data_IF_868770867888
#
_entry.id   IF_868770867888
#
_cell.length_a   1.000
_cell.length_b   1.000
_cell.length_c   1.000
_cell.angle_alpha   90.00
_cell.angle_beta   90.00
_cell.angle_gamma   90.00
#
_symmetry.space_group_name_H-M   'P 1'
#
loop_
_entity.id
_entity.type
_entity.pdbx_description
1 polymer ?
#
# COMPACT_ATOMS: atom_id res chain seq x y z
N UNK A 1 -22.56 1.22 -61.30
CA UNK A 1 -21.42 0.97 -61.04
C UNK A 1 -20.33 1.36 -60.18
N UNK A 2 -20.32 0.75 -59.14
CA UNK A 2 -19.60 0.54 -57.88
C UNK A 2 -18.35 0.47 -57.45
N UNK A 3 -17.17 0.82 -57.35
CA UNK A 3 -16.03 -0.27 -57.11
C UNK A 3 -15.98 -1.01 -55.79
N UNK A 4 -15.58 -1.80 -55.82
CA UNK A 4 -15.19 -3.36 -54.96
C UNK A 4 -13.94 -2.34 -53.93
N UNK A 5 -14.47 -2.33 -52.91
CA UNK A 5 -13.70 -1.72 -51.32
C UNK A 5 -12.94 -2.78 -51.32
N UNK A 6 -11.31 -2.13 -50.68
CA UNK A 6 -10.10 -3.06 -50.54
C UNK A 6 -10.44 -3.77 -48.70
N UNK A 7 -9.96 -4.91 -48.69
CA UNK A 7 -9.51 -6.13 -47.47
C UNK A 7 -8.70 -5.86 -47.15
N UNK A 8 -7.76 -4.46 -47.17
CA UNK A 8 -6.11 -4.64 -46.60
C UNK A 8 -6.06 -4.12 -44.93
N UNK A 9 -7.21 -3.67 -44.08
CA UNK A 9 -7.51 -2.90 -43.38
C UNK A 9 -7.81 -4.00 -41.59
N UNK A 10 -8.01 -5.11 -41.94
CA UNK A 10 -8.89 -6.19 -40.99
C UNK A 10 -7.08 -7.32 -40.09
N UNK A 11 -6.30 -6.78 -40.37
CA UNK A 11 -5.03 -8.32 -40.13
C UNK A 11 -4.32 -7.83 -38.94
N UNK A 12 -4.55 -6.10 -38.14
CA UNK A 12 -3.87 -6.08 -36.95
C UNK A 12 -4.86 -6.54 -36.03
N UNK A 13 -6.23 -6.56 -36.10
CA UNK A 13 -7.25 -7.08 -34.76
C UNK A 13 -7.41 -8.76 -34.94
N UNK A 14 -7.18 -9.12 -35.81
CA UNK A 14 -7.21 -10.72 -35.39
C UNK A 14 -5.86 -10.92 -34.96
N UNK A 15 -4.71 -10.87 -34.83
CA UNK A 15 -3.67 -10.96 -33.97
C UNK A 15 -3.34 -10.82 -33.28
N UNK A 16 -4.55 -10.06 -32.27
CA UNK A 16 -4.95 -10.09 -30.67
C UNK A 16 -5.93 -11.01 -30.61
N UNK A 17 -6.89 -11.46 -31.35
CA UNK A 17 -8.07 -11.88 -31.16
C UNK A 17 -7.37 -13.83 -30.42
N UNK A 18 -5.95 -14.56 -31.71
CA UNK A 18 -5.79 -15.62 -31.32
C UNK A 18 -5.00 -15.77 -30.08
N UNK A 19 -4.87 -14.92 -29.14
CA UNK A 19 -3.88 -15.34 -27.99
C UNK A 19 -4.78 -15.09 -26.73
N UNK A 20 -6.02 -15.74 -26.70
CA UNK A 20 -6.94 -15.18 -25.69
C UNK A 20 -8.17 -15.98 -25.85
N UNK A 21 -8.46 -16.74 -26.75
CA UNK A 21 -9.18 -17.64 -26.66
C UNK A 21 -10.92 -17.30 -26.07
N UNK A 22 -11.14 -16.28 -26.91
CA UNK A 22 -13.22 -16.11 -26.41
C UNK A 22 -13.69 -16.24 -27.69
N UNK A 23 -14.81 -16.98 -27.31
CA UNK A 23 -16.31 -17.49 -27.64
C UNK A 23 -16.58 -15.98 -27.48
N UNK A 24 -16.87 -15.61 -29.53
CA UNK A 24 -17.41 -14.30 -29.78
C UNK A 24 -19.50 -15.18 -30.24
N UNK A 25 -20.11 -14.86 -29.45
CA UNK A 25 -21.51 -14.78 -30.06
C UNK A 25 -22.00 -13.90 -30.80
N UNK A 26 -21.86 -13.41 -32.08
CA UNK A 26 -22.18 -12.78 -32.94
C UNK A 26 -23.66 -12.68 -33.23
N UNK A 27 -24.35 -11.61 -32.44
CA UNK A 27 -25.60 -11.05 -32.57
C UNK A 27 -26.15 -9.91 -33.62
N UNK A 28 -26.29 -10.12 -34.93
CA UNK A 28 -26.74 -8.85 -35.97
C UNK A 28 -26.82 -7.83 -35.99
N UNK A 29 -25.77 -7.22 -35.92
CA UNK A 29 -26.10 -5.42 -35.83
C UNK A 29 -27.36 -5.13 -36.66
N UNK A 30 -28.43 -4.43 -36.65
CA UNK A 30 -29.19 -3.58 -37.09
C UNK A 30 -28.53 -1.93 -37.34
N UNK A 31 -28.43 -1.28 -38.96
CA UNK A 31 -28.26 -0.63 -38.77
C UNK A 31 -29.59 0.78 -38.27
N UNK A 32 -28.71 1.94 -37.71
CA UNK A 32 -29.39 3.14 -38.27
C UNK A 32 -28.77 3.92 -36.66
N UNK A 33 -28.86 5.25 -37.81
CA UNK A 33 -28.52 6.28 -36.82
C UNK A 33 -28.85 6.60 -35.47
N UNK A 34 -28.63 6.79 -34.56
CA UNK A 34 -29.66 7.11 -33.27
C UNK A 34 -28.96 8.66 -33.09
N UNK A 35 -29.83 9.10 -32.37
CA UNK A 35 -29.49 10.35 -32.06
C UNK A 35 -29.18 10.43 -30.47
N UNK A 36 -28.14 11.38 -30.16
CA UNK A 36 -28.06 10.86 -28.56
C UNK A 36 -29.19 11.45 -27.45
N UNK A 37 -29.54 10.96 -26.92
CA UNK A 37 -30.79 10.81 -26.03
C UNK A 37 -30.20 10.45 -24.58
N UNK A 38 -30.58 11.93 -23.79
CA UNK A 38 -31.22 11.46 -22.31
C UNK A 38 -32.64 10.17 -21.90
N UNK A 39 -32.07 8.95 -22.08
CA UNK A 39 -32.69 7.97 -22.02
C UNK A 39 -33.99 8.18 -20.93
N UNK A 40 -34.19 9.21 -19.88
CA UNK A 40 -34.74 9.81 -18.59
C UNK A 40 -34.73 11.16 -18.79
N UNK A 41 -35.57 12.06 -19.73
CA UNK A 41 -35.09 13.10 -19.74
C UNK A 41 -36.13 14.01 -18.47
N UNK A 42 -37.42 13.38 -17.87
CA UNK A 42 -38.24 13.49 -16.90
C UNK A 42 -37.93 13.47 -15.41
N UNK A 43 -36.46 12.74 -15.34
CA UNK A 43 -35.68 12.25 -14.36
C UNK A 43 -34.58 13.06 -13.22
N UNK A 44 -35.14 13.72 -12.25
CA UNK A 44 -34.20 14.93 -11.25
C UNK A 44 -33.61 13.91 -10.37
N UNK A 45 -31.89 14.69 -10.93
CA UNK A 45 -31.06 13.64 -9.80
C UNK A 45 -30.88 14.70 -8.44
N UNK A 46 -30.30 14.03 -7.53
CA UNK A 46 -30.12 15.01 -6.60
C UNK A 46 -28.44 16.04 -6.03
N UNK A 47 -28.98 17.05 -6.40
CA UNK A 47 -28.28 17.93 -6.23
C UNK A 47 -27.38 18.11 -4.91
N UNK A 48 -26.46 18.41 -4.97
CA UNK A 48 -25.48 18.63 -3.60
C UNK A 48 -24.09 19.84 -3.54
N UNK A 49 -24.02 19.97 -2.14
CA UNK A 49 -22.92 20.38 -1.81
C UNK A 49 -21.58 19.48 -1.84
N UNK A 50 -20.31 20.26 -1.24
CA UNK A 50 -19.26 19.54 -1.72
C UNK A 50 -19.10 18.66 0.01
N UNK A 51 -20.03 19.11 0.54
CA UNK A 51 -20.04 18.30 1.99
C UNK A 51 -21.32 16.97 1.90
N UNK A 52 -21.67 16.45 0.11
CA UNK A 52 -22.67 16.08 0.33
C UNK A 52 -24.04 16.06 1.15
N UNK A 53 -24.58 17.45 1.40
CA UNK A 53 -25.85 18.13 1.74
C UNK A 53 -26.84 18.04 0.68
N UNK A 54 -27.97 17.46 0.59
CA UNK A 54 -28.80 17.71 0.19
C UNK A 54 -29.23 18.96 -0.45
N UNK A 55 -29.33 19.56 -1.65
CA UNK A 55 -29.71 20.91 -1.83
C UNK A 55 -31.11 20.99 -2.53
N UNK A 56 -31.74 20.05 -3.06
CA UNK A 56 -32.98 19.62 -3.66
C UNK A 56 -32.62 18.60 -4.99
N UNK A 57 -33.17 18.53 -6.07
CA UNK A 57 -33.26 18.06 -7.01
C UNK A 57 -32.66 19.27 -8.38
N UNK A 58 -32.16 18.73 -9.42
CA UNK A 58 -31.77 18.97 -10.68
C UNK A 58 -32.30 17.96 -11.66
N UNK A 59 -32.31 18.37 -12.75
CA UNK A 59 -32.88 17.72 -14.01
C UNK A 59 -31.38 17.12 -14.84
N UNK A 60 -31.74 15.75 -15.63
CA UNK A 60 -30.07 15.53 -15.62
C UNK A 60 -29.91 16.07 -17.03
N UNK A 61 -30.81 17.09 -17.62
CA UNK A 61 -29.95 17.81 -18.66
C UNK A 61 -29.15 19.01 -18.01
N UNK A 62 -29.80 19.53 -16.96
CA UNK A 62 -28.73 20.90 -16.29
C UNK A 62 -27.79 20.31 -15.59
N UNK A 63 -28.14 19.06 -14.81
CA UNK A 63 -27.01 18.06 -14.27
C UNK A 63 -25.64 17.89 -15.10
N UNK A 64 -25.91 17.90 -16.27
CA UNK A 64 -24.90 17.47 -17.35
C UNK A 64 -24.17 18.64 -18.06
N UNK A 65 -24.98 19.34 -17.84
CA UNK A 65 -24.82 20.86 -18.80
C UNK A 65 -23.31 21.50 -18.26
N UNK A 66 -22.87 21.56 -19.48
CA UNK A 66 -21.32 21.99 -19.31
C UNK A 66 -21.05 23.27 -18.93
N UNK A 67 -21.44 24.37 -19.23
CA UNK A 67 -21.48 25.41 -18.65
C UNK A 67 -22.02 25.85 -17.10
N UNK A 68 -23.17 25.00 -16.51
CA UNK A 68 -23.56 25.21 -15.56
C UNK A 68 -22.26 24.20 -14.64
N UNK A 69 -21.93 23.18 -15.21
CA UNK A 69 -20.53 22.69 -14.48
C UNK A 69 -19.99 23.67 -13.86
N UNK A 70 -19.01 24.28 -14.73
CA UNK A 70 -18.29 25.34 -15.20
C UNK A 70 -18.70 26.81 -14.22
N UNK A 71 -20.09 27.01 -13.86
CA UNK A 71 -20.43 27.98 -12.88
C UNK A 71 -20.44 27.06 -11.55
N UNK A 72 -20.07 25.97 -11.59
CA UNK A 72 -19.88 25.02 -10.28
C UNK A 72 -21.08 24.69 -9.03
N UNK A 73 -22.29 25.11 -10.09
CA UNK A 73 -23.93 25.25 -9.50
C UNK A 73 -24.53 23.28 -10.03
N UNK A 74 -24.25 22.72 -11.01
CA UNK A 74 -24.09 21.68 -10.92
C UNK A 74 -23.62 20.24 -10.66
N UNK A 75 -23.07 20.11 -9.29
CA UNK A 75 -23.10 19.06 -8.68
C UNK A 75 -24.29 18.72 -8.08
N UNK A 76 -24.24 17.21 -8.49
CA UNK A 76 -24.82 15.95 -8.39
C UNK A 76 -24.38 14.68 -7.84
N UNK A 77 -25.03 14.26 -6.72
CA UNK A 77 -25.01 12.63 -6.42
C UNK A 77 -24.83 11.77 -7.21
N UNK A 78 -23.88 10.87 -7.32
CA UNK A 78 -23.78 9.74 -8.60
C UNK A 78 -23.31 8.74 -7.92
N UNK A 79 -23.21 7.31 -8.80
CA UNK A 79 -22.64 6.45 -8.26
C UNK A 79 -22.13 5.36 -9.38
N UNK A 80 -20.87 4.42 -8.66
CA UNK A 80 -20.15 3.75 -9.73
C UNK A 80 -20.05 2.06 -9.21
N UNK A 81 -20.53 1.27 -9.98
CA UNK A 81 -20.63 -0.11 -9.21
C UNK A 81 -19.78 -0.64 -10.22
N UNK A 82 -19.09 -1.59 -9.36
CA UNK A 82 -17.74 -2.21 -9.56
C UNK A 82 -18.32 -3.91 -9.51
N UNK A 83 -18.69 -4.59 -10.60
CA UNK A 83 -19.31 -5.65 -10.57
C UNK A 83 -18.29 -7.38 -10.40
N UNK A 84 -17.82 -7.71 -9.46
CA UNK A 84 -17.00 -9.18 -9.88
C UNK A 84 -17.67 -9.84 -10.05
N UNK A 85 -17.20 -11.28 -10.53
CA UNK A 85 -17.81 -12.65 -10.91
C UNK A 85 -16.81 -13.26 -9.56
N UNK A 86 -17.02 -14.62 -9.31
CA UNK A 86 -16.84 -15.66 -8.06
C UNK A 86 -15.26 -16.18 -8.08
N UNK A 87 -14.82 -16.25 -9.83
CA UNK A 87 -13.65 -16.33 -10.04
C UNK A 87 -12.79 -15.36 -10.04
N UNK A 88 -13.08 -14.11 -9.72
CA UNK A 88 -12.37 -12.65 -9.88
C UNK A 88 -12.14 -11.92 -10.81
N UNK A 89 -12.71 -12.20 -11.68
CA UNK A 89 -13.07 -11.60 -13.12
C UNK A 89 -14.12 -10.09 -12.32
N UNK A 90 -13.77 -8.83 -13.50
CA UNK A 90 -14.51 -7.72 -12.77
C UNK A 90 -15.21 -7.45 -14.58
N UNK A 91 -16.53 -7.08 -14.13
CA UNK A 91 -17.19 -6.75 -15.17
C UNK A 91 -16.74 -5.64 -15.55
N UNK A 92 -16.58 -5.50 -16.84
CA UNK A 92 -16.50 -3.84 -17.45
C UNK A 92 -17.72 -3.79 -18.61
N UNK A 93 -17.88 -2.54 -19.02
CA UNK A 93 -19.07 -2.20 -20.05
C UNK A 93 -18.54 -1.33 -21.41
N UNK A 94 -18.85 -1.38 -22.21
CA UNK A 94 -18.98 -0.17 -23.17
C UNK A 94 -20.04 0.50 -23.67
N UNK A 95 -20.74 1.45 -22.91
CA UNK A 95 -21.55 2.32 -23.74
C UNK A 95 -22.16 2.53 -24.78
N UNK A 96 -23.48 2.38 -24.44
CA UNK A 96 -23.94 2.42 -26.35
C UNK A 96 -24.18 4.08 -26.70
N UNK A 97 -23.78 3.91 -27.84
CA UNK A 97 -23.68 5.04 -28.98
C UNK A 97 -24.87 6.12 -28.65
N UNK A 98 -26.18 5.84 -27.97
CA UNK A 98 -26.95 6.40 -28.11
C UNK A 98 -26.97 7.56 -26.59
N UNK A 99 -26.04 7.03 -25.72
CA UNK A 99 -25.52 7.47 -24.80
C UNK A 99 -25.28 9.11 -24.91
N UNK A 100 -26.20 9.86 -24.10
CA UNK A 100 -26.32 11.49 -24.29
C UNK A 100 -24.22 12.04 -24.33
N UNK A 101 -23.90 11.59 -22.47
CA UNK A 101 -22.20 11.87 -22.03
C UNK A 101 -21.29 10.57 -22.61
N UNK A 102 -20.05 10.68 -23.03
CA UNK A 102 -19.18 9.34 -23.41
C UNK A 102 -19.88 7.88 -23.85
N UNK A 103 -20.69 8.47 -24.77
CA UNK A 103 -21.49 7.41 -25.92
C UNK A 103 -19.77 6.02 -26.42
N UNK A 104 -20.43 5.41 -26.51
CA UNK A 104 -18.92 4.36 -26.94
C UNK A 104 -17.97 4.12 -26.10
N UNK A 105 -17.70 4.68 -24.89
CA UNK A 105 -16.47 4.87 -24.08
C UNK A 105 -16.91 3.65 -23.21
N UNK A 106 -15.90 2.44 -22.38
CA UNK A 106 -15.59 1.66 -21.91
C UNK A 106 -15.60 2.37 -19.97
N UNK A 107 -16.33 1.64 -19.15
CA UNK A 107 -16.29 1.74 -18.18
C UNK A 107 -16.35 0.65 -16.86
N UNK A 108 -16.56 0.28 -15.82
CA UNK A 108 -17.00 -0.20 -14.70
C UNK A 108 -18.53 -0.58 -15.23
N UNK A 109 -19.01 -1.71 -14.55
CA UNK A 109 -19.84 -2.57 -14.73
C UNK A 109 -21.28 -1.14 -14.83
N UNK A 110 -22.01 -0.37 -13.85
CA UNK A 110 -22.99 0.32 -13.82
C UNK A 110 -22.78 1.65 -13.22
N UNK A 111 -23.19 2.98 -14.08
CA UNK A 111 -22.73 4.44 -13.59
C UNK A 111 -24.25 4.78 -13.59
N UNK A 112 -24.43 5.81 -12.57
CA UNK A 112 -25.80 5.98 -12.64
C UNK A 112 -26.20 7.30 -11.60
N UNK A 113 -27.37 7.81 -11.16
CA UNK A 113 -27.66 8.66 -10.33
C UNK A 113 -28.76 8.68 -9.50
N UNK A 114 -28.91 8.64 -8.24
CA UNK A 114 -29.95 8.82 -7.67
C UNK A 114 -30.56 9.62 -8.05
N UNK A 115 -32.32 8.95 -7.91
CA UNK A 115 -33.36 9.88 -8.22
C UNK A 115 -33.82 10.83 -7.08
N UNK A 116 -34.55 11.98 -7.50
CA UNK A 116 -34.57 12.98 -6.35
C UNK A 116 -36.12 12.29 -5.57
N UNK A 117 -36.44 11.13 -4.93
CA UNK A 117 -37.20 10.96 -4.39
C UNK A 117 -37.35 9.81 -2.97
N UNK A 118 -38.18 9.46 -2.01
CA UNK A 118 -37.34 9.42 -0.81
C UNK A 118 -37.00 7.73 -1.30
N UNK A 119 -37.00 7.32 -1.44
CA UNK A 119 -36.52 5.99 -1.64
C UNK A 119 -34.60 5.46 -1.68
N UNK A 120 -34.52 6.62 -3.07
CA UNK A 120 -33.30 6.88 -3.00
C UNK A 120 -32.38 7.86 -2.67
N UNK A 121 -33.08 8.72 -2.01
CA UNK A 121 -32.24 9.42 -1.09
C UNK A 121 -32.13 9.67 0.37
N UNK A 122 -32.95 8.67 0.73
CA UNK A 122 -33.10 8.42 2.25
C UNK A 122 -31.23 8.25 2.66
N UNK A 123 -31.00 8.30 3.42
CA UNK A 123 -29.57 8.14 4.18
C UNK A 123 -29.94 7.19 5.58
N UNK A 124 -30.86 6.73 5.59
CA UNK A 124 -30.83 5.86 6.84
C UNK A 124 -31.64 4.50 6.18
N UNK A 125 -31.41 3.40 6.91
CA UNK A 125 -29.78 2.47 7.07
C UNK A 125 -28.49 3.62 6.14
N UNK A 126 -27.57 3.67 6.50
CA UNK A 126 -26.44 4.36 6.07
C UNK A 126 -26.20 3.85 4.45
N UNK A 127 -26.44 4.96 3.82
CA UNK A 127 -26.03 4.46 1.85
C UNK A 127 -27.39 3.58 1.36
N UNK A 128 -28.75 3.73 2.57
CA UNK A 128 -29.33 2.95 1.55
C UNK A 128 -30.15 3.27 0.10
N UNK A 129 -30.75 5.05 0.21
CA UNK A 129 -31.28 5.54 -0.97
C UNK A 129 -29.94 5.35 -2.20
N UNK A 130 -28.89 5.46 -2.31
CA UNK A 130 -28.22 5.41 -3.13
C UNK A 130 -27.47 3.76 -3.57
N UNK A 131 -28.00 2.91 -2.53
CA UNK A 131 -27.86 1.48 -3.20
C UNK A 131 -29.36 1.33 -3.86
N UNK A 132 -30.20 2.11 -3.62
CA UNK A 132 -31.37 1.03 -3.97
C UNK A 132 -31.49 1.73 -5.52
N UNK A 133 -30.61 2.98 -5.56
CA UNK A 133 -30.71 3.73 -7.28
C UNK A 133 -29.59 2.87 -7.79
N UNK A 134 -28.71 2.58 -7.28
CA UNK A 134 -27.38 1.38 -7.52
C UNK A 134 -28.28 -0.23 -8.04
N UNK A 135 -29.07 -0.70 -7.82
CA UNK A 135 -29.74 -2.08 -7.52
C UNK A 135 -30.98 -2.01 -8.67
N UNK A 136 -31.39 -0.91 -8.44
CA UNK A 136 -32.31 -0.47 -9.70
C UNK A 136 -31.47 -0.37 -11.16
N UNK A 137 -30.55 0.49 -11.04
CA UNK A 137 -30.06 1.05 -12.23
C UNK A 137 -28.96 -0.84 -13.05
N UNK A 138 -28.41 -1.39 -12.16
CA UNK A 138 -27.89 -2.43 -12.24
C UNK A 138 -29.06 -3.80 -13.19
N UNK A 139 -30.67 -3.69 -12.39
CA UNK A 139 -31.64 -4.64 -13.02
C UNK A 139 -31.75 -3.62 -14.42
N UNK A 140 -31.93 -2.64 -14.51
CA UNK A 140 -32.40 -2.00 -15.79
C UNK A 140 -31.05 -2.42 -16.98
N UNK A 141 -29.84 -2.06 -16.53
CA UNK A 141 -29.06 -2.04 -17.38
C UNK A 141 -28.43 -3.64 -18.27
N UNK A 142 -28.54 -4.45 -17.09
CA UNK A 142 -28.23 -5.64 -16.86
C UNK A 142 -29.29 -7.44 -17.63
N UNK A 143 -30.39 -6.41 -17.12
CA UNK A 143 -31.42 -7.02 -17.00
C UNK A 143 -31.85 -8.55 -16.11
N UNK A 144 -31.09 -7.95 -14.95
CA UNK A 144 -31.11 -9.32 -13.73
C UNK A 144 -31.73 -8.92 -13.07
N UNK A 145 -32.40 -9.95 -11.95
CA UNK A 145 -32.97 -10.01 -10.55
C UNK A 145 -32.28 -8.44 -9.61
N UNK A 146 -33.09 -7.79 -8.86
CA UNK A 146 -32.58 -7.20 -8.11
C UNK A 146 -31.64 -8.13 -7.27
N UNK A 147 -30.12 -7.17 -6.92
CA UNK A 147 -29.07 -7.55 -5.98
C UNK A 147 -29.90 -7.20 -4.63
N UNK A 148 -29.66 -8.34 -3.51
CA UNK A 148 -29.37 -7.43 -2.21
C UNK A 148 -28.96 -6.47 -1.87
N UNK A 149 -29.30 -5.41 -1.05
CA UNK A 149 -28.69 -3.98 -1.20
C UNK A 149 -27.64 -4.05 -0.14
N UNK A 150 -27.14 -5.61 0.81
CA UNK A 150 -26.11 -5.66 1.95
C UNK A 150 -24.78 -5.99 0.80
N UNK A 151 -25.42 -6.90 -0.43
CA UNK A 151 -23.92 -6.85 -1.36
C UNK A 151 -23.50 -5.62 -1.95
N UNK A 152 -24.15 -4.61 -1.91
CA UNK A 152 -23.42 -3.30 -2.36
C UNK A 152 -22.45 -2.86 -1.18
N UNK A 153 -21.32 -3.35 -1.57
CA UNK A 153 -20.13 -3.04 -0.33
C UNK A 153 -20.08 -1.19 -0.74
N UNK A 154 -19.52 -0.21 -0.05
CA UNK A 154 -19.39 1.29 0.11
C UNK A 154 -18.04 0.72 -0.02
N UNK A 155 -17.21 0.93 -0.67
CA UNK A 155 -15.75 1.53 -1.26
C UNK A 155 -14.93 3.39 -0.54
N UNK A 156 -15.83 3.91 -1.23
CA UNK A 156 -15.07 5.24 -1.01
C UNK A 156 -16.31 6.51 -1.83
N UNK A 157 -16.09 7.62 -1.82
CA UNK A 157 -16.88 8.76 -2.45
C UNK A 157 -15.85 9.74 -2.88
N UNK A 158 -16.09 9.87 -4.26
CA UNK A 158 -14.89 11.30 -4.33
C UNK A 158 -15.91 12.38 -5.14
N UNK A 159 -15.68 13.35 -5.57
CA UNK A 159 -15.52 14.49 -6.35
C UNK A 159 -14.93 14.44 -7.74
N UNK A 160 -15.52 14.69 -8.78
CA UNK A 160 -14.69 15.01 -9.88
C UNK A 160 -15.80 15.48 -11.07
N UNK A 161 -14.84 16.45 -12.17
CA UNK A 161 -15.41 16.87 -12.87
C UNK A 161 -14.57 16.26 -14.18
N UNK A 162 -15.45 15.96 -15.39
CA UNK A 162 -15.00 15.75 -16.53
C UNK A 162 -15.90 16.10 -17.65
N UNK A 163 -15.23 17.30 -18.71
CA UNK A 163 -15.74 17.59 -20.00
C UNK A 163 -15.70 16.56 -20.85
N UNK A 164 -17.26 16.01 -21.50
CA UNK A 164 -17.60 15.34 -22.63
C UNK A 164 -16.80 16.26 -23.99
N UNK A 165 -17.89 17.50 -24.13
CA UNK A 165 -18.01 18.06 -25.23
C UNK A 165 -17.80 19.94 -24.84
N UNK A 166 -18.17 20.84 -25.97
CA UNK A 166 -18.50 21.86 -25.45
C UNK A 166 -19.55 22.54 -24.82
N UNK A 167 -20.54 21.85 -24.76
CA UNK A 167 -21.95 21.84 -24.46
C UNK A 167 -22.09 20.51 -23.45
N UNK A 168 -21.82 19.62 -22.59
CA UNK A 168 -21.77 18.23 -22.01
C UNK A 168 -20.70 17.74 -21.19
N UNK A 169 -20.65 17.40 -20.03
CA UNK A 169 -20.12 16.90 -19.29
C UNK A 169 -20.67 16.28 -18.14
N UNK A 170 -19.52 16.28 -16.91
CA UNK A 170 -20.15 15.29 -15.30
C UNK A 170 -19.44 16.51 -14.53
N UNK A 171 -20.17 16.26 -13.29
CA UNK A 171 -19.64 17.19 -11.96
C UNK A 171 -20.06 16.14 -10.98
N UNK A 172 -19.92 15.24 -10.64
CA UNK A 172 -20.79 14.66 -9.26
C UNK A 172 -19.50 14.03 -8.40
N UNK A 173 -20.40 13.97 -7.40
CA UNK A 173 -20.31 13.23 -5.83
C UNK A 173 -20.46 11.59 -6.07
N UNK A 174 -19.47 10.95 -6.12
CA UNK A 174 -19.73 9.71 -6.74
C UNK A 174 -19.11 8.37 -5.85
N UNK A 175 -20.09 7.80 -5.85
CA UNK A 175 -20.37 6.95 -4.36
C UNK A 175 -19.97 5.41 -5.17
N UNK A 176 -18.74 4.65 -4.42
CA UNK A 176 -18.34 3.78 -5.53
C UNK A 176 -19.21 2.68 -4.75
N UNK A 177 -19.57 1.46 -5.20
CA UNK A 177 -19.99 0.23 -4.61
C UNK A 177 -19.11 -0.88 -5.41
N UNK A 178 -18.34 -1.76 -4.66
CA UNK A 178 -18.67 -3.35 -4.88
C UNK A 178 -18.92 -4.02 -4.99
N UNK A 179 -19.51 -5.00 -5.71
CA UNK A 179 -20.39 -6.30 -5.64
C UNK A 179 -19.95 -7.37 -6.27
N UNK A 180 -20.53 -8.74 -5.46
CA UNK A 180 -20.16 -9.83 -6.00
C UNK A 180 -21.33 -10.48 -6.71
N UNK A 181 -21.09 -11.37 -8.07
CA UNK A 181 -22.62 -11.38 -8.37
C UNK A 181 -21.68 -12.75 -9.48
N UNK A 182 -22.59 -13.83 -9.27
CA UNK A 182 -22.59 -14.74 -10.44
C UNK A 182 -23.88 -15.34 -11.17
N UNK A 183 -24.61 -14.08 -11.45
CA UNK A 183 -26.24 -13.67 -11.88
C UNK A 183 -25.40 -13.51 -13.26
N UNK A 184 -26.21 -14.70 -14.49
CA UNK A 184 -25.93 -14.24 -15.90
C UNK A 184 -26.50 -13.14 -16.08
N UNK A 185 -25.66 -12.08 -17.32
CA UNK A 185 -25.89 -10.87 -17.73
C UNK A 185 -26.01 -10.59 -18.88
N UNK A 186 -27.46 -10.07 -19.25
CA UNK A 186 -28.18 -9.53 -20.42
C UNK A 186 -28.10 -8.25 -21.04
N UNK A 187 -27.02 -7.86 -21.66
CA UNK A 187 -26.60 -6.48 -21.15
C UNK A 187 -28.22 -5.36 -22.70
N UNK A 188 -29.10 -4.60 -21.57
CA UNK A 188 -29.75 -3.85 -22.46
C UNK A 188 -28.97 -3.08 -23.47
N UNK A 189 -29.24 -3.24 -24.94
CA UNK A 189 -28.56 -2.64 -26.09
C UNK A 189 -28.59 -1.35 -25.93
N UNK A 190 -29.80 -0.23 -25.66
CA UNK A 190 -30.17 0.97 -25.44
C UNK A 190 -29.09 1.36 -24.65
N UNK A 191 -28.51 0.90 -23.41
CA UNK A 191 -27.85 1.72 -22.45
C UNK A 191 -26.18 1.04 -22.87
N UNK A 192 -26.01 -0.68 -23.04
CA UNK A 192 -25.20 -0.98 -22.77
C UNK A 192 -24.49 -1.21 -24.53
N UNK A 193 -23.70 -1.25 -25.07
CA UNK A 193 -23.24 -1.98 -26.73
C UNK A 193 -22.75 -3.23 -26.27
N UNK A 194 -21.64 -3.30 -25.45
CA UNK A 194 -20.85 -4.33 -24.91
C UNK A 194 -20.46 -4.76 -24.04
N UNK A 195 -20.15 -6.38 -23.21
CA UNK A 195 -19.52 -6.58 -21.92
C UNK A 195 -18.35 -7.19 -22.39
N UNK A 196 -17.31 -7.13 -21.18
CA UNK A 196 -16.40 -8.08 -21.15
C UNK A 196 -15.98 -8.32 -19.68
N UNK A 197 -15.72 -9.49 -18.78
CA UNK A 197 -14.97 -9.98 -17.91
C UNK A 197 -13.91 -9.54 -17.79
N UNK A 198 -13.29 -9.50 -17.45
CA UNK A 198 -11.47 -9.16 -17.14
C UNK A 198 -10.65 -9.53 -16.05
N UNK A 199 -9.67 -9.92 -16.24
CA UNK A 199 -9.02 -10.12 -15.10
C UNK A 199 -7.79 -9.06 -14.49
N UNK A 200 -7.10 -8.33 -13.35
CA UNK A 200 -6.65 -7.72 -12.98
C UNK A 200 -5.80 -7.22 -14.21
N UNK A 201 -4.58 -8.48 -14.94
CA UNK A 201 -3.60 -8.16 -15.46
C UNK A 201 -4.53 -7.68 -17.26
N UNK A 202 -5.50 -8.63 -17.27
CA UNK A 202 -6.28 -8.02 -18.76
C UNK A 202 -6.57 -6.61 -18.64
N UNK A 203 -6.98 -5.74 -17.44
CA UNK A 203 -7.09 -4.56 -17.32
C UNK A 203 -6.31 -3.74 -17.34
N UNK A 204 -5.22 -4.28 -16.62
CA UNK A 204 -4.45 -2.78 -17.10
C UNK A 204 -3.82 -3.14 -18.18
N UNK A 205 -3.80 -3.82 -19.54
CA UNK A 205 -3.52 -4.00 -20.75
C UNK A 205 -4.19 -2.97 -21.49
N UNK A 206 -5.71 -3.43 -21.30
CA UNK A 206 -6.73 -2.49 -21.47
C UNK A 206 -6.57 -0.98 -21.32
N UNK A 207 -5.99 -0.67 -20.31
CA UNK A 207 -6.07 0.84 -19.82
C UNK A 207 -4.26 1.42 -20.41
N UNK A 208 -3.54 0.27 -20.68
CA UNK A 208 -2.47 0.69 -21.06
C UNK A 208 -2.63 0.95 -23.08
N UNK A 209 -3.55 0.16 -23.56
CA UNK A 209 -4.20 0.19 -24.93
C UNK A 209 -4.76 1.66 -25.33
N UNK A 210 -5.72 1.80 -24.41
CA UNK A 210 -6.79 3.06 -24.23
C UNK A 210 -5.45 4.30 -24.37
N UNK A 211 -4.51 4.66 -23.20
CA UNK A 211 -3.69 5.69 -23.49
C UNK A 211 -2.64 5.73 -24.51
N UNK A 212 -2.38 4.52 -25.56
CA UNK A 212 -1.62 4.65 -26.26
C UNK A 212 -2.54 4.50 -27.83
N UNK A 213 -3.82 4.07 -27.70
CA UNK A 213 -4.37 3.94 -28.70
C UNK A 213 -5.96 4.78 -28.66
N UNK A 214 -6.15 5.89 -27.88
CA UNK A 214 -7.57 6.33 -27.64
C UNK A 214 -8.59 6.25 -29.01
N UNK A 215 -8.13 6.16 -30.25
CA UNK A 215 -8.47 5.70 -31.65
C UNK A 215 -10.01 4.32 -31.62
N UNK A 216 -8.83 3.75 -31.18
CA UNK A 216 -9.64 2.00 -30.86
C UNK A 216 -10.11 1.84 -29.30
N UNK A 217 -9.61 2.53 -28.33
CA UNK A 217 -10.31 2.32 -27.32
C UNK A 217 -10.36 3.29 -26.06
N UNK A 218 -11.61 3.83 -25.72
CA UNK A 218 -11.46 4.76 -24.39
C UNK A 218 -12.11 4.57 -23.27
N UNK A 219 -11.78 4.78 -22.09
CA UNK A 219 -12.11 4.31 -20.68
C UNK A 219 -12.79 5.77 -20.22
N UNK A 220 -13.91 5.99 -20.09
CA UNK A 220 -14.56 6.93 -18.91
C UNK A 220 -13.84 7.64 -17.99
N UNK A 221 -13.50 8.96 -17.69
CA UNK A 221 -12.58 9.98 -16.80
C UNK A 221 -13.08 9.29 -15.46
N UNK A 222 -14.06 9.19 -14.96
CA UNK A 222 -13.96 8.14 -13.32
C UNK A 222 -13.52 7.13 -13.38
N UNK A 223 -13.73 6.17 -14.63
CA UNK A 223 -13.10 4.75 -14.51
C UNK A 223 -11.94 4.69 -14.26
N UNK A 224 -11.07 5.92 -14.67
CA UNK A 224 -9.24 5.99 -15.03
C UNK A 224 -9.11 6.47 -13.13
N UNK A 225 -9.72 7.47 -12.74
CA UNK A 225 -9.49 7.89 -11.27
C UNK A 225 -10.26 6.93 -10.12
N UNK A 226 -10.90 6.06 -10.66
CA UNK A 226 -11.07 4.81 -9.86
C UNK A 226 -10.16 3.84 -9.24
N UNK A 227 -9.57 3.61 -11.05
CA UNK A 227 -8.67 2.58 -11.65
C UNK A 227 -7.34 2.90 -11.24
N UNK A 228 -6.84 4.12 -11.38
CA UNK A 228 -5.34 4.85 -10.76
C UNK A 228 -5.61 4.71 -9.32
N UNK A 229 -6.83 4.99 -8.67
CA UNK A 229 -7.05 5.04 -7.00
C UNK A 229 -6.91 3.84 -6.59
N UNK A 230 -7.19 2.47 -7.13
CA UNK A 230 -7.18 1.42 -6.63
C UNK A 230 -7.06 0.33 -7.31
N UNK A 231 -6.50 0.16 -8.87
CA UNK A 231 -5.54 -0.16 -8.93
C UNK A 231 -3.73 -0.12 -8.93
N UNK A 232 -4.03 0.82 -8.14
CA UNK A 232 -2.86 1.44 -7.11
C UNK A 232 -2.19 0.66 -6.39
N UNK A 233 -1.21 -0.74 -7.23
CA UNK A 233 -0.73 -1.83 -6.42
C UNK A 233 -0.66 -2.08 -5.01
N UNK A 234 -1.57 -2.87 -4.59
CA UNK A 234 -1.78 -3.44 -3.56
C UNK A 234 -0.73 -4.74 -3.98
N UNK A 235 0.43 -4.87 -3.72
CA UNK A 235 1.75 -5.89 -3.39
C UNK A 235 2.73 -5.58 -4.33
N UNK A 236 2.80 -4.27 -4.42
CA UNK A 236 3.71 -4.09 -5.97
C UNK A 236 5.26 -3.24 -5.34
N UNK A 237 6.49 -3.73 -5.46
CA UNK A 237 7.55 -3.17 -4.68
C UNK A 237 7.63 -2.10 -4.82
N UNK A 238 7.42 -0.94 -5.23
CA UNK A 238 7.63 0.24 -5.13
C UNK A 238 6.55 1.30 -5.12
N UNK A 239 4.95 0.91 -4.49
CA UNK A 239 4.01 2.22 -4.17
C UNK A 239 3.02 0.62 -3.66
N UNK A 240 2.52 1.38 -2.02
CA UNK A 240 2.04 1.02 -1.04
C UNK A 240 2.07 1.46 0.39
N UNK A 241 2.01 2.12 0.97
CA UNK A 241 1.64 2.61 2.36
C UNK A 241 1.52 1.34 3.87
N UNK A 242 1.75 0.20 2.99
CA UNK A 242 0.89 -0.83 4.21
C UNK A 242 1.58 -1.87 4.10
N UNK A 243 2.97 -2.02 4.01
CA UNK A 243 4.34 -3.08 5.11
C UNK A 243 5.15 -2.13 5.33
N UNK A 244 5.61 -2.04 6.59
CA UNK A 244 6.28 -1.66 7.28
C UNK A 244 7.99 -1.45 5.85
N UNK A 245 8.53 -0.40 5.35
CA UNK A 245 9.61 -0.45 4.84
C UNK A 245 9.52 0.51 3.72
N UNK A 246 8.51 0.97 2.99
CA UNK A 246 8.89 1.79 1.53
C UNK A 246 8.19 3.25 1.40
N UNK A 247 9.22 3.93 1.01
CA UNK A 247 8.93 5.53 0.94
C UNK A 247 8.90 6.40 1.99
N UNK A 248 9.47 5.94 3.18
CA UNK A 248 9.65 6.69 4.59
C UNK A 248 11.31 6.59 4.82
N UNK A 249 11.76 6.42 3.57
CA UNK A 249 13.32 6.98 4.20
C UNK A 249 13.78 7.67 3.85
N UNK A 250 13.74 9.27 3.71
CA UNK A 250 14.28 10.30 3.18
C UNK A 250 15.75 9.84 3.78
N UNK A 251 17.21 9.65 2.49
CA UNK A 251 18.43 9.27 2.73
C UNK A 251 18.90 9.84 4.40
N UNK A 252 18.60 10.41 4.89
CA UNK A 252 18.59 11.43 6.58
C UNK A 252 17.36 11.08 7.48
N UNK A 253 15.94 10.29 6.71
CA UNK A 253 14.86 10.32 7.94
C UNK A 253 14.42 12.07 7.78
N UNK A 254 13.52 11.84 8.69
CA UNK A 254 12.43 13.08 9.12
C UNK A 254 12.94 12.96 10.73
N UNK A 255 13.04 14.03 11.83
CA UNK A 255 13.91 14.01 12.73
C UNK A 255 15.29 13.24 13.10
N UNK A 256 15.16 12.89 14.31
CA UNK A 256 16.58 12.05 14.86
C UNK A 256 16.49 10.85 14.01
N UNK A 257 16.18 10.46 13.13
CA UNK A 257 15.81 9.16 12.86
C UNK A 257 17.56 8.64 11.99
N UNK A 258 18.11 7.91 12.72
CA UNK A 258 19.61 7.16 13.07
C UNK A 258 20.59 7.56 14.19
N UNK A 259 19.85 8.39 15.06
CA UNK A 259 20.62 8.27 16.22
C UNK A 259 20.64 7.47 16.80
N UNK A 260 19.86 6.17 16.70
CA UNK A 260 20.03 4.90 17.81
C UNK A 260 21.35 3.87 16.56
N UNK A 261 21.48 4.16 15.38
CA UNK A 261 22.32 3.41 14.66
C UNK A 261 23.57 4.22 14.25
N UNK A 262 23.63 4.83 13.20
CA UNK A 262 24.61 5.40 12.32
C UNK A 262 25.16 6.33 13.00
N UNK A 263 24.42 7.25 13.46
CA UNK A 263 24.64 9.08 14.31
C UNK A 263 25.02 8.75 15.64
N UNK A 264 24.46 7.21 16.37
CA UNK A 264 24.72 7.48 17.71
C UNK A 264 26.15 7.70 18.04
N UNK A 265 27.00 7.87 17.98
CA UNK A 265 28.28 8.14 18.20
C UNK A 265 28.13 10.21 18.50
N UNK A 266 27.59 10.42 17.21
CA UNK A 266 27.32 11.88 17.86
C UNK A 266 26.05 12.17 19.18
N UNK A 267 25.33 11.73 18.45
CA UNK A 267 24.55 11.93 20.11
C UNK A 267 24.59 11.67 21.18
N UNK A 268 25.65 10.64 21.39
CA UNK A 268 25.92 10.43 22.73
C UNK A 268 27.18 11.75 23.23
N UNK A 269 27.61 12.08 22.21
CA UNK A 269 28.60 13.05 22.07
C UNK A 269 28.19 14.22 22.77
N UNK A 270 27.23 14.76 22.13
CA UNK A 270 26.59 16.11 21.44
C UNK A 270 25.19 16.40 22.37
N UNK A 271 24.85 15.10 22.92
CA UNK A 271 23.58 15.16 23.20
C UNK A 271 23.07 14.12 24.28
N UNK A 272 23.80 13.56 25.20
CA UNK A 272 23.73 12.83 25.94
C UNK A 272 22.26 12.72 26.80
N UNK A 273 21.62 11.30 26.94
CA UNK A 273 20.48 11.25 27.34
C UNK A 273 19.55 11.17 26.44
N UNK A 274 19.59 11.72 25.37
CA UNK A 274 18.50 11.97 24.65
C UNK A 274 17.59 10.61 23.86
N UNK A 275 18.35 9.39 24.02
CA UNK A 275 17.64 8.19 23.68
C UNK A 275 17.60 7.41 24.43
N UNK A 276 16.22 7.19 25.20
CA UNK A 276 15.79 6.09 25.83
C UNK A 276 16.56 6.12 27.50
N UNK A 277 15.55 5.04 28.55
CA UNK A 277 15.55 5.34 29.51
C UNK A 277 16.70 4.90 30.26
N UNK A 278 17.30 5.64 31.63
CA UNK A 278 18.63 5.50 31.67
C UNK A 278 18.90 4.06 32.58
N UNK A 279 19.79 3.30 32.08
CA UNK A 279 20.41 2.07 32.76
C UNK A 279 19.90 0.82 31.87
N UNK A 280 20.83 -0.08 31.97
CA UNK A 280 21.36 -0.75 30.86
C UNK A 280 20.51 -2.35 31.70
N UNK A 281 19.31 -2.31 30.91
CA UNK A 281 18.52 -3.94 31.00
C UNK A 281 19.25 -5.42 30.79
N UNK A 282 19.95 -5.97 31.63
CA UNK A 282 20.04 -7.10 31.33
C UNK A 282 19.10 -8.02 31.43
N UNK A 283 18.15 -7.87 30.19
CA UNK A 283 17.20 -9.35 29.67
C UNK A 283 17.45 -10.37 30.43
N UNK A 284 16.88 -10.95 31.94
CA UNK A 284 17.22 -11.89 32.86
C UNK A 284 18.61 -11.96 33.31
N UNK A 285 18.72 -11.16 34.17
CA UNK A 285 20.20 -11.61 35.52
C UNK A 285 19.79 -12.76 35.56
N UNK A 286 20.81 -13.61 34.89
CA UNK A 286 21.18 -15.05 35.72
C UNK A 286 22.45 -14.63 36.78
N UNK A 287 22.40 -14.84 38.08
CA UNK A 287 22.94 -14.71 39.18
C UNK A 287 24.32 -15.75 38.99
N UNK A 288 24.15 -16.36 38.69
CA UNK A 288 25.03 -17.98 38.46
C UNK A 288 26.22 -16.86 37.51
N UNK A 289 25.67 -15.92 36.63
CA UNK A 289 27.19 -15.48 35.42
C UNK A 289 27.84 -14.66 36.43
N UNK A 290 27.42 -14.19 37.43
CA UNK A 290 28.39 -12.83 38.41
C UNK A 290 28.84 -13.23 39.85
N UNK A 291 28.43 -14.94 39.82
CA UNK A 291 28.83 -15.19 41.23
C UNK A 291 30.39 -15.35 41.44
N UNK A 292 31.11 -15.56 40.31
CA UNK A 292 32.74 -15.92 39.95
C UNK A 292 32.93 -15.10 39.03
N UNK A 293 33.31 -13.78 38.52
CA UNK A 293 33.77 -13.35 37.64
C UNK A 293 35.55 -13.47 37.50
N UNK A 294 35.32 -13.45 36.28
CA UNK A 294 36.59 -14.44 35.72
C UNK A 294 37.28 -13.45 35.12
N UNK A 295 39.10 -13.82 35.13
CA UNK A 295 40.23 -12.59 34.45
C UNK A 295 40.79 -14.05 33.68
N UNK A 296 41.22 -13.50 32.47
CA UNK A 296 42.38 -14.34 31.68
C UNK A 296 44.23 -13.86 32.28
N UNK A 297 44.90 -14.33 32.00
CA UNK A 297 46.05 -13.92 32.31
C UNK A 297 46.79 -12.91 31.37
N UNK A 298 46.21 -12.57 29.73
CA UNK A 298 46.72 -11.60 29.43
C UNK A 298 46.04 -10.29 29.35
N UNK A 299 45.04 -9.98 30.12
CA UNK A 299 44.72 -8.56 31.12
C UNK A 299 45.25 -8.34 32.45
N UNK A 300 45.83 -9.52 33.29
CA UNK A 300 45.84 -9.61 34.39
C UNK A 300 46.83 -7.92 34.70
N UNK A 301 47.88 -7.56 33.76
CA UNK A 301 48.58 -6.79 33.76
C UNK A 301 48.24 -5.88 33.78
N UNK A 302 46.85 -5.36 32.67
CA UNK A 302 46.58 -4.31 32.71
C UNK A 302 45.84 -4.02 34.28
N UNK A 303 45.65 -4.54 35.03
CA UNK A 303 45.17 -3.91 36.37
C UNK A 303 46.12 -3.30 37.41
N UNK A 304 47.28 -3.29 37.08
CA UNK A 304 48.02 -2.59 37.34
C UNK A 304 48.93 -1.04 36.87
N UNK A 305 48.51 -0.09 37.77
CA UNK A 305 48.85 1.58 36.51
C UNK A 305 49.84 1.27 36.38
N UNK A 306 50.49 2.11 34.80
CA UNK A 306 51.07 2.16 33.93
C UNK A 306 52.62 2.79 34.60
N UNK A 307 52.34 3.87 36.18
CA UNK A 307 53.64 4.19 37.12
C UNK A 307 54.40 2.59 37.32
N UNK A 308 53.49 2.09 38.14
CA UNK A 308 53.92 0.53 38.49
C UNK A 308 54.71 -0.09 37.84
N UNK A 309 53.98 -0.52 36.68
CA UNK A 309 54.43 -1.72 35.67
C UNK A 309 55.99 -1.27 34.81
N UNK A 310 56.04 0.58 34.63
CA UNK A 310 57.80 0.70 34.41
C UNK A 310 58.39 0.53 35.92
N UNK A 311 58.14 1.12 36.74
CA UNK A 311 59.14 0.68 38.26
C UNK A 311 59.91 -0.88 38.13
N UNK A 312 58.64 -1.23 38.44
CA UNK A 312 59.03 -3.19 38.18
C UNK A 312 59.85 -3.72 37.02
N UNK A 313 59.21 -3.21 36.02
CA UNK A 313 60.20 -3.16 34.59
C UNK A 313 61.72 -3.11 34.34
N UNK A 314 62.19 -2.49 35.33
CA UNK A 314 63.59 -2.32 35.66
C UNK A 314 63.78 -2.99 36.51
N UNK A 315 63.61 -3.80 37.47
CA UNK A 315 63.77 -4.95 38.79
C UNK A 315 63.65 -5.94 38.44
N UNK A 316 64.13 -6.95 38.51
CA UNK A 316 63.91 -8.22 38.22
C UNK A 316 63.84 -8.68 39.93
N UNK A 317 64.41 -8.15 40.68
CA UNK A 317 64.64 -8.88 42.22
C UNK A 317 63.28 -8.68 42.67
N UNK A 318 61.96 -8.04 42.30
CA UNK A 318 60.94 -7.86 43.29
C UNK A 318 59.50 -8.13 42.37
N UNK A 319 58.69 -8.62 42.41
CA UNK A 319 57.80 -8.85 41.49
C UNK A 319 56.58 -8.08 41.90
N UNK A 320 55.52 -7.61 41.09
CA UNK A 320 54.29 -7.06 41.92
C UNK A 320 53.60 -8.00 42.16
N UNK A 321 52.77 -7.53 43.36
CA UNK A 321 51.16 -8.24 43.61
C UNK A 321 50.68 -7.60 43.25
N UNK A 322 49.56 -8.73 42.23
CA UNK A 322 48.23 -8.33 41.85
C UNK A 322 47.12 -9.02 42.60
N UNK A 323 46.29 -8.51 43.25
CA UNK A 323 45.22 -8.64 43.55
C UNK A 323 43.96 -8.61 43.10
N UNK A 324 43.44 -9.73 42.03
CA UNK A 324 42.66 -9.73 41.06
C UNK A 324 41.28 -10.03 41.90
N UNK A 325 41.48 -9.83 43.09
CA UNK A 325 39.76 -10.17 43.88
C UNK A 325 39.98 -8.04 44.26
N UNK A 326 40.57 -7.47 44.85
CA UNK A 326 40.00 -6.34 45.22
C UNK A 326 40.09 -5.45 43.54
N UNK A 327 40.13 -5.92 42.39
CA UNK A 327 39.72 -5.51 41.24
C UNK A 327 37.94 -6.51 40.31
N UNK A 328 37.98 -7.05 41.62
CA UNK A 328 36.18 -7.81 41.51
C UNK A 328 36.26 -9.24 40.68
N UNK A 329 37.67 -9.68 40.75
CA UNK A 329 37.53 -10.91 39.91
C UNK A 329 38.04 -12.38 41.19
N UNK A 330 36.92 -13.24 40.60
CA UNK A 330 37.58 -14.12 41.89
C UNK A 330 38.40 -15.33 41.14
N UNK A 331 38.40 -15.73 39.82
CA UNK A 331 39.24 -16.36 39.46
C UNK A 331 39.94 -16.46 38.03
N UNK A 332 41.11 -16.85 38.05
CA UNK A 332 41.85 -16.16 36.78
C UNK A 332 42.25 -17.35 36.07
N UNK A 333 41.98 -17.51 34.35
CA UNK A 333 41.98 -18.34 33.49
C UNK A 333 43.12 -18.63 32.80
N UNK A 334 43.44 -19.47 31.56
CA UNK A 334 45.00 -19.16 31.12
C UNK A 334 45.20 -18.47 29.57
N UNK A 335 44.20 -17.94 29.32
CA UNK A 335 44.37 -17.49 28.11
C UNK A 335 45.02 -16.66 27.54
N UNK A 336 45.73 -16.66 26.46
CA UNK A 336 46.76 -15.27 26.07
C UNK A 336 47.94 -15.50 26.73
N UNK A 337 49.14 -14.80 26.80
CA UNK A 337 50.50 -14.34 27.70
C UNK A 337 50.98 -13.48 28.37
N UNK A 338 51.06 -14.04 29.37
CA UNK A 338 51.67 -12.82 30.49
C UNK A 338 53.24 -12.46 29.64
N UNK A 339 53.62 -11.26 30.24
CA UNK A 339 55.34 -10.76 29.84
C UNK A 339 56.05 -11.75 30.39
N UNK A 340 57.18 -11.58 29.81
CA UNK A 340 58.06 -12.53 30.23
C UNK A 340 59.05 -11.87 31.38
N UNK A 341 58.04 -11.51 32.63
CA UNK A 341 58.33 -10.78 33.88
C UNK A 341 57.50 -11.74 34.98
N UNK A 342 58.14 -11.51 36.79
CA UNK A 342 58.00 -12.44 37.17
C UNK A 342 56.44 -11.56 38.10
N UNK A 343 55.23 -12.46 38.56
CA UNK A 343 54.34 -11.94 38.73
C UNK A 343 53.60 -12.46 39.67
N UNK A 344 53.56 -11.85 41.19
CA UNK A 344 52.55 -12.78 41.98
C UNK A 344 51.19 -12.34 41.94
N UNK A 345 50.55 -13.34 41.99
CA UNK A 345 48.66 -13.10 41.36
C UNK A 345 48.30 -13.66 42.58
N UNK A 346 47.18 -12.71 43.46
CA UNK A 346 45.98 -13.22 44.41
C UNK A 346 44.59 -13.55 44.12
N UNK A 347 44.20 -14.33 43.92
CA UNK A 347 42.85 -14.89 43.57
C UNK A 347 42.33 -15.87 44.46
N UNK A 348 40.79 -15.87 44.25
CA UNK A 348 39.89 -17.48 45.35
C UNK A 348 39.98 -18.47 44.52
N UNK A 349 40.24 -18.57 42.77
CA UNK A 349 40.10 -19.38 42.27
C UNK A 349 41.67 -19.54 41.02
N UNK A 350 42.14 -20.46 40.75
CA UNK A 350 43.10 -20.56 39.45
C UNK A 350 42.31 -22.24 38.61
N UNK A 351 42.74 -21.84 37.05
CA UNK A 351 42.52 -22.80 36.58
C UNK A 351 44.24 -23.18 36.40
N UNK A 352 44.23 -24.16 36.32
CA UNK A 352 45.78 -25.16 36.19
C UNK A 352 46.28 -24.67 34.71
N UNK A 353 45.76 -24.56 33.64
CA UNK A 353 46.68 -23.15 32.86
C UNK A 353 46.90 -21.88 33.15
N UNK A 354 46.15 -21.54 33.92
CA UNK A 354 46.79 -20.16 34.67
C UNK A 354 47.70 -20.38 35.39
N UNK A 355 47.81 -21.13 36.48
CA UNK A 355 48.91 -21.50 37.13
C UNK A 355 50.05 -22.08 36.68
N UNK A 356 50.17 -22.97 35.30
CA UNK A 356 51.54 -23.02 34.77
C UNK A 356 51.96 -22.38 34.19
N UNK A 357 51.09 -21.16 33.50
CA UNK A 357 51.75 -19.81 32.95
C UNK A 357 52.58 -18.84 33.68
N UNK A 358 52.03 -18.74 35.31
CA UNK A 358 52.12 -17.66 36.14
C UNK A 358 53.30 -18.24 36.35
N UNK A 359 53.91 -19.41 36.73
CA UNK A 359 54.84 -20.14 37.48
C UNK A 359 55.69 -20.16 36.39
N UNK A 360 55.12 -20.64 35.12
CA UNK A 360 55.95 -20.63 33.63
C UNK A 360 57.58 -18.85 33.40
N UNK A 361 56.55 -18.21 34.14
CA UNK A 361 57.11 -16.46 33.77
C UNK A 361 58.01 -16.17 35.31
N UNK A 362 58.01 -17.26 36.39
CA UNK A 362 58.57 -17.25 37.56
C UNK A 362 57.98 -16.37 38.42
N UNK A 363 56.56 -16.34 38.49
CA UNK A 363 55.59 -16.16 39.10
C UNK A 363 55.35 -16.93 40.00
N UNK A 364 53.85 -16.56 41.09
CA UNK A 364 53.49 -17.38 41.90
C UNK A 364 52.37 -17.07 42.16
N UNK A 365 51.56 -18.24 42.35
CA UNK A 365 49.76 -17.95 42.62
C UNK A 365 49.00 -18.08 44.25
N UNK A 366 48.69 -17.15 44.86
CA UNK A 366 48.17 -17.36 45.91
C UNK A 366 46.90 -17.15 45.78
N UNK A 367 46.58 -18.10 46.96
CA UNK A 367 44.91 -18.69 47.33
C UNK A 367 44.27 -17.71 48.13
N UNK A 368 43.18 -16.38 47.94
CA UNK A 368 42.81 -15.82 49.50
C UNK A 368 41.50 -16.42 49.15
N UNK A 369 40.88 -16.25 50.54
CA UNK A 369 39.51 -17.11 50.93
C UNK A 369 38.40 -15.63 50.55
#
# INVERSE_FOLDING_TARGET
MAMPWDVSRATLLKRLYIKYGYVYKSVKRLPWSVKPRFCHSSVNCVAVDRRDHCLGSISVEDAHNWKLIQDDVALHRAFSVFLFHSDGRMLIQKRASSKATFPGYWSNACCSHPRFMPDETNSNPPFSGIKCAAQRRMSEEFKIPLIPLESFHFIDRFIYKAQFNESLGEHELDYVFFVRSDLLIEPNFDEVELIQYVEEAQLKELLELSDRKPEIMQFAPWFRLIAKKFLKLRGHVSHGHGRVGKHRKHPGGRGNAGGLHHHRINFNKYHPGYFGKVGMRNFHVRKSQYWCPTINVEKIWSLIPETVRRQYSKSKSKAPVIDVVQSGYHKVLGKGKLPKQPVIVKAKFFSKRAEEKIKKVGGACLLVA
#
